data_IF_320264174166
#
_entry.id   IF_320264174166
#
_cell.length_a   1.000
_cell.length_b   1.000
_cell.length_c   1.000
_cell.angle_alpha   90.00
_cell.angle_beta   90.00
_cell.angle_gamma   90.00
#
_symmetry.space_group_name_H-M   'P 1'
#
loop_
_entity.id
_entity.type
_entity.pdbx_description
1 polymer ?
#
# COMPACT_ATOMS: atom_id res chain seq x y z
N UNK A 1 30.22 15.30 -21.12
CA UNK A 1 29.40 14.24 -21.72
C UNK A 1 27.71 14.40 -20.63
N UNK A 2 27.00 14.10 -20.86
CA UNK A 2 25.61 14.26 -19.69
C UNK A 2 24.71 13.11 -20.13
N UNK A 3 24.06 12.63 -18.75
CA UNK A 3 23.63 11.36 -18.94
C UNK A 3 21.67 11.53 -18.93
N UNK A 4 21.42 10.91 -19.56
CA UNK A 4 19.08 10.59 -19.51
C UNK A 4 19.35 9.99 -18.82
N UNK A 5 18.07 10.47 -17.69
CA UNK A 5 16.72 10.11 -16.32
C UNK A 5 15.69 9.67 -16.83
N UNK A 6 15.13 8.58 -16.09
CA UNK A 6 13.96 8.24 -15.82
C UNK A 6 13.67 7.58 -14.30
N UNK A 7 12.53 7.95 -13.60
CA UNK A 7 12.03 7.24 -12.24
C UNK A 7 11.22 6.55 -12.45
N UNK A 8 11.13 5.13 -12.32
CA UNK A 8 10.16 4.37 -12.62
C UNK A 8 10.04 3.03 -11.31
N UNK A 9 9.80 3.59 -9.87
CA UNK A 9 9.07 2.93 -9.13
C UNK A 9 7.94 2.14 -9.78
N UNK A 10 7.99 0.44 -9.30
CA UNK A 10 6.79 -0.75 -9.30
C UNK A 10 5.96 -0.95 -8.44
N UNK A 11 5.11 -1.28 -9.10
CA UNK A 11 3.63 -1.64 -7.84
C UNK A 11 3.96 -2.80 -8.00
N UNK A 12 3.20 -3.62 -7.05
CA UNK A 12 2.53 -5.26 -7.63
C UNK A 12 3.51 -5.95 -6.84
N UNK A 13 3.85 -7.44 -6.54
CA UNK A 13 4.54 -8.33 -5.20
C UNK A 13 5.46 -9.15 -6.01
N UNK A 14 6.27 -9.68 -5.55
CA UNK A 14 7.65 -10.77 -5.55
C UNK A 14 6.95 -11.43 -7.22
N UNK A 15 5.43 -11.79 -6.56
CA UNK A 15 5.48 -12.81 -7.40
C UNK A 15 5.06 -12.38 -8.87
N UNK A 16 4.44 -11.22 -8.82
CA UNK A 16 4.02 -10.46 -10.10
C UNK A 16 5.64 -10.00 -10.57
N UNK A 17 6.34 -9.20 -9.89
CA UNK A 17 7.92 -9.72 -10.57
C UNK A 17 8.72 -10.74 -11.43
N UNK A 18 8.26 -12.06 -10.65
CA UNK A 18 8.93 -12.95 -11.05
C UNK A 18 8.06 -13.40 -12.17
N UNK A 19 7.00 -12.90 -12.75
CA UNK A 19 6.18 -13.44 -13.72
C UNK A 19 6.04 -12.36 -15.08
N UNK A 20 6.86 -11.86 -14.53
CA UNK A 20 7.14 -10.10 -15.65
C UNK A 20 6.02 -9.83 -15.78
N UNK A 21 4.69 -9.45 -14.46
CA UNK A 21 3.63 -8.88 -14.71
C UNK A 21 3.93 -7.49 -13.32
N UNK A 22 5.32 -6.96 -13.61
CA UNK A 22 5.02 -5.36 -12.39
C UNK A 22 4.01 -4.64 -13.18
N UNK A 23 3.48 -3.33 -12.33
CA UNK A 23 3.10 -2.38 -12.75
C UNK A 23 4.12 -1.29 -12.76
N UNK A 24 4.13 0.08 -13.95
CA UNK A 24 5.58 0.55 -13.62
C UNK A 24 5.10 2.32 -13.81
N UNK A 25 5.32 2.96 -13.04
CA UNK A 25 4.80 4.26 -13.00
C UNK A 25 6.40 5.41 -13.43
N UNK A 26 6.68 5.62 -14.79
CA UNK A 26 7.70 5.89 -15.44
C UNK A 26 7.15 7.68 -15.49
N UNK A 27 8.62 8.26 -14.54
CA UNK A 27 8.74 9.93 -14.57
C UNK A 27 9.66 10.03 -15.79
N UNK A 28 9.64 10.92 -16.95
CA UNK A 28 10.40 11.30 -17.56
C UNK A 28 10.51 12.08 -18.73
N UNK A 29 10.88 12.10 -19.72
CA UNK A 29 11.10 12.63 -20.93
C UNK A 29 10.16 12.01 -21.87
N UNK A 30 9.32 12.36 -22.52
CA UNK A 30 8.34 11.10 -23.56
C UNK A 30 9.20 10.80 -24.61
N UNK A 31 10.12 11.52 -25.17
CA UNK A 31 10.84 10.43 -26.55
C UNK A 31 11.76 9.49 -25.71
N UNK A 32 12.06 9.93 -24.66
CA UNK A 32 13.13 8.70 -23.62
C UNK A 32 12.65 7.63 -23.10
N UNK A 33 10.90 7.55 -22.83
CA UNK A 33 10.29 6.93 -22.02
C UNK A 33 9.82 6.22 -23.48
N UNK A 34 9.33 6.95 -24.64
CA UNK A 34 8.87 5.51 -25.83
C UNK A 34 10.28 4.52 -26.16
N UNK A 35 11.36 5.11 -25.82
CA UNK A 35 12.54 4.54 -26.57
C UNK A 35 12.88 3.87 -25.00
N UNK A 36 12.21 3.53 -24.67
CA UNK A 36 12.62 2.53 -22.85
C UNK A 36 11.70 1.72 -23.07
N UNK A 37 10.48 1.92 -23.43
CA UNK A 37 9.24 1.11 -23.64
C UNK A 37 9.07 -0.33 -23.73
N UNK A 38 10.26 -0.99 -24.80
CA UNK A 38 10.36 -1.72 -25.08
C UNK A 38 11.67 -2.72 -23.99
N UNK A 39 12.47 -1.96 -23.22
CA UNK A 39 13.33 -2.91 -22.26
C UNK A 39 11.96 -2.94 -21.10
N UNK A 40 11.03 -1.72 -20.73
CA UNK A 40 10.41 -2.01 -19.60
C UNK A 40 9.43 -2.94 -20.17
N UNK A 41 8.92 -3.29 -21.11
CA UNK A 41 7.67 -4.78 -21.42
C UNK A 41 8.54 -6.07 -21.18
N UNK A 42 9.73 -6.22 -21.27
CA UNK A 42 10.60 -7.22 -20.62
C UNK A 42 10.07 -8.10 -19.13
N UNK A 43 9.60 -6.96 -18.34
CA UNK A 43 9.30 -7.51 -17.01
C UNK A 43 7.86 -6.54 -16.73
N UNK A 44 7.69 -5.64 -17.10
CA UNK A 44 6.49 -4.96 -16.55
C UNK A 44 5.18 -5.48 -17.90
N UNK A 45 3.85 -5.76 -17.21
CA UNK A 45 2.73 -5.62 -17.67
C UNK A 45 2.18 -4.72 -18.23
N UNK A 46 1.75 -3.68 -17.10
CA UNK A 46 1.68 -2.25 -17.26
C UNK A 46 2.75 -1.52 -17.49
N UNK A 47 2.82 -0.37 -18.05
CA UNK A 47 3.67 0.83 -18.14
C UNK A 47 3.46 2.22 -18.42
N UNK A 48 3.27 2.96 -17.66
CA UNK A 48 2.55 4.21 -17.84
C UNK A 48 3.54 5.35 -17.61
N UNK A 49 3.73 6.23 -18.59
CA UNK A 49 4.23 7.59 -18.24
C UNK A 49 3.38 8.37 -17.42
N UNK A 50 3.61 8.95 -16.39
CA UNK A 50 3.14 9.63 -15.55
C UNK A 50 3.80 11.46 -15.36
N UNK A 51 4.27 11.54 -16.63
CA UNK A 51 4.70 13.24 -16.58
C UNK A 51 6.17 13.29 -16.03
N UNK A 52 7.03 14.50 -15.87
CA UNK A 52 8.23 14.36 -16.26
C UNK A 52 8.80 13.91 -14.91
N UNK A 53 10.36 14.01 -14.78
CA UNK A 53 11.07 13.48 -13.59
C UNK A 53 10.52 13.68 -12.25
N UNK A 54 10.31 12.97 -11.73
CA UNK A 54 9.99 12.80 -10.24
C UNK A 54 8.19 12.42 -9.74
N UNK A 55 7.93 12.45 -10.88
CA UNK A 55 6.19 11.63 -11.00
C UNK A 55 5.95 10.79 -10.97
N UNK A 56 7.45 9.96 -11.25
CA UNK A 56 6.86 8.56 -11.20
C UNK A 56 6.99 8.21 -9.24
N UNK A 57 7.56 8.98 -8.51
CA UNK A 57 7.74 8.49 -7.26
C UNK A 57 6.61 9.20 -6.32
N UNK A 58 6.47 10.21 -6.95
CA UNK A 58 5.08 11.03 -6.38
C UNK A 58 3.96 10.53 -6.48
N UNK A 59 3.75 9.80 -7.72
CA UNK A 59 2.70 8.67 -8.09
C UNK A 59 2.47 7.46 -7.22
N UNK A 60 4.17 7.00 -7.00
CA UNK A 60 4.48 5.68 -5.73
C UNK A 60 3.81 5.55 -4.70
N UNK A 61 4.34 7.04 -4.21
CA UNK A 61 3.70 7.61 -2.92
C UNK A 61 1.57 7.58 -2.79
N UNK A 62 1.68 8.10 -3.55
CA UNK A 62 -0.18 8.16 -3.79
C UNK A 62 -0.91 7.23 -3.73
N UNK A 63 -0.17 6.29 -4.33
CA UNK A 63 -0.74 5.01 -4.45
C UNK A 63 -0.41 4.38 -2.95
N UNK A 64 0.67 4.31 -2.73
CA UNK A 64 0.67 3.63 -1.17
C UNK A 64 0.08 4.14 -0.15
N UNK A 65 -0.44 5.15 -0.48
CA UNK A 65 -1.00 5.61 0.65
C UNK A 65 -2.21 5.27 0.62
N UNK A 66 -2.91 5.20 -0.42
CA UNK A 66 -4.58 5.01 -0.81
C UNK A 66 -4.59 3.69 -0.39
N UNK A 67 -3.72 2.80 -0.63
CA UNK A 67 -3.44 1.12 -0.31
C UNK A 67 -3.71 1.26 1.02
N UNK A 68 -2.72 1.25 1.55
CA UNK A 68 -2.38 1.30 2.96
C UNK A 68 -3.35 2.08 4.18
N UNK A 69 -4.05 3.22 3.65
CA UNK A 69 -5.16 3.96 4.32
C UNK A 69 -6.24 3.34 4.22
N UNK A 70 -6.63 2.38 3.26
CA UNK A 70 -7.76 1.12 3.17
C UNK A 70 -7.52 0.16 4.18
N UNK A 71 -6.19 -0.58 4.27
CA UNK A 71 -5.84 -1.45 4.83
C UNK A 71 -6.31 -0.69 6.70
N UNK A 72 -5.71 0.00 7.17
CA UNK A 72 -5.75 0.63 8.29
C UNK A 72 -7.42 0.94 8.69
N UNK A 73 -7.86 1.54 7.87
CA UNK A 73 -9.09 1.18 7.94
C UNK A 73 -10.11 0.42 8.20
N UNK A 74 -9.66 -0.82 7.07
CA UNK A 74 -10.00 -2.25 6.88
C UNK A 74 -9.85 -2.54 8.89
N UNK A 75 -8.38 -2.89 8.96
CA UNK A 75 -8.13 -3.45 10.05
C UNK A 75 -9.00 -2.54 11.39
N UNK A 76 -8.94 -1.87 11.49
CA UNK A 76 -9.40 -1.00 12.62
C UNK A 76 -10.96 -1.42 13.11
N UNK A 77 -11.68 -1.04 11.66
CA UNK A 77 -13.22 -1.98 11.72
C UNK A 77 -13.26 -3.22 12.14
N UNK A 78 -12.22 -3.89 11.62
CA UNK A 78 -12.08 -5.42 12.03
C UNK A 78 -11.74 -5.93 13.61
N UNK A 79 -11.06 -5.05 13.96
CA UNK A 79 -10.33 -5.00 15.75
C UNK A 79 -11.66 -4.85 15.96
N UNK A 80 -12.76 -3.85 16.42
CA UNK A 80 -14.07 -3.40 16.78
C UNK A 80 -14.90 -4.39 16.73
N UNK A 81 -15.46 -5.14 15.42
CA UNK A 81 -16.36 -6.32 15.14
C UNK A 81 -16.10 -7.24 16.02
N UNK A 82 -14.64 -7.77 16.19
CA UNK A 82 -14.42 -8.72 17.13
C UNK A 82 -14.66 -8.65 18.24
N UNK A 83 -14.46 -6.81 18.72
CA UNK A 83 -15.03 -6.68 20.17
C UNK A 83 -16.49 -6.66 20.29
N UNK A 84 -17.19 -6.40 19.02
CA UNK A 84 -18.53 -5.95 18.90
C UNK A 84 -19.47 -7.90 18.92
N UNK A 85 -18.56 -8.66 18.72
CA UNK A 85 -19.40 -10.01 18.84
C UNK A 85 -19.57 -10.37 17.54
N UNK A 86 -19.11 -9.62 16.31
CA UNK A 86 -19.32 -10.28 14.69
C UNK A 86 -18.60 -10.81 14.68
N UNK A 87 -18.87 -12.10 14.06
CA UNK A 87 -18.20 -12.99 13.12
C UNK A 87 -17.66 -12.52 12.21
N UNK A 88 -16.15 -12.81 12.14
CA UNK A 88 -14.69 -12.17 10.78
C UNK A 88 -15.47 -12.31 9.51
N UNK A 89 -16.16 -13.75 8.94
CA UNK A 89 -16.69 -14.06 7.76
C UNK A 89 -17.80 -13.15 7.10
N UNK A 90 -18.72 -12.36 8.34
CA UNK A 90 -20.07 -11.53 8.24
C UNK A 90 -19.50 -10.58 7.82
N UNK A 91 -18.21 -9.74 8.70
CA UNK A 91 -17.54 -8.65 8.04
C UNK A 91 -17.57 -8.67 6.73
N UNK A 92 -16.34 -9.72 6.48
CA UNK A 92 -15.86 -9.46 4.77
C UNK A 92 -16.96 -9.31 3.60
N UNK A 93 -17.87 -10.64 3.91
CA UNK A 93 -19.10 -10.80 3.39
C UNK A 93 -20.12 -9.17 2.95
N UNK A 94 -20.28 -8.10 4.13
CA UNK A 94 -20.97 -7.02 4.04
C UNK A 94 -19.91 -6.15 3.19
N UNK A 95 -18.77 -6.26 4.02
CA UNK A 95 -17.53 -5.34 3.53
C UNK A 95 -17.52 -5.05 2.06
N UNK A 96 -17.32 -6.85 0.97
CA UNK A 96 -17.36 -7.15 -0.02
C UNK A 96 -17.97 -6.89 -1.42
N UNK A 97 -19.79 -6.36 -0.60
CA UNK A 97 -20.65 -6.05 -0.98
C UNK A 97 -20.76 -4.47 -1.21
N UNK A 98 -20.36 -4.34 -0.28
CA UNK A 98 -20.66 -3.09 -0.64
C UNK A 98 -19.19 -2.01 -0.80
N UNK A 99 -18.94 -0.50 -0.17
CA UNK A 99 -18.06 0.13 -0.61
C UNK A 99 -17.30 -0.14 0.13
N UNK A 100 -16.65 -0.84 1.10
CA UNK A 100 -15.39 -1.47 1.57
C UNK A 100 -14.64 -2.42 0.82
N UNK A 101 -15.39 -2.84 -0.09
CA UNK A 101 -14.97 -3.71 -1.04
C UNK A 101 -13.45 -3.53 -2.26
N UNK A 102 -13.09 -4.72 -2.47
CA UNK A 102 -11.44 -4.53 -3.29
C UNK A 102 -9.97 -4.85 -2.70
N UNK A 103 -9.14 -4.61 -3.43
CA UNK A 103 -8.12 -5.21 -2.98
C UNK A 103 -7.34 -5.48 -1.53
N UNK A 104 -7.66 -4.20 -1.18
CA UNK A 104 -7.48 -4.09 0.84
C UNK A 104 -8.03 -5.06 1.62
N UNK A 105 -9.37 -5.52 0.96
CA UNK A 105 -9.90 -6.14 1.86
C UNK A 105 -9.47 -7.51 1.47
N UNK A 106 -9.54 -8.15 0.14
CA UNK A 106 -8.79 -9.53 -0.80
C UNK A 106 -7.59 -9.74 0.31
N UNK A 107 -7.08 -8.61 0.63
CA UNK A 107 -5.59 -8.88 0.96
C UNK A 107 -5.65 -9.31 2.46
N UNK A 108 -6.31 -8.72 3.08
CA UNK A 108 -7.25 -8.87 5.13
C UNK A 108 -7.98 -10.02 5.01
N UNK A 109 -8.99 -10.72 4.28
CA UNK A 109 -9.76 -11.67 4.57
C UNK A 109 -9.22 -12.72 5.15
N UNK A 110 -7.91 -13.33 4.45
CA UNK A 110 -7.41 -14.55 5.14
C UNK A 110 -6.77 -14.17 6.35
N UNK A 111 -5.96 -13.17 6.41
CA UNK A 111 -5.76 -13.23 8.10
C UNK A 111 -7.40 -12.52 9.54
N UNK A 112 -7.96 -12.07 8.95
CA UNK A 112 -9.91 -11.60 9.07
C UNK A 112 -9.86 -13.23 9.79
N UNK A 113 -10.32 -13.92 8.69
CA UNK A 113 -10.93 -15.46 8.87
C UNK A 113 -9.89 -16.90 9.47
N UNK A 114 -8.39 -16.50 8.78
CA UNK A 114 -8.00 -17.68 9.30
C UNK A 114 -6.42 -17.70 9.96
N UNK A 115 -6.03 -15.95 10.45
CA UNK A 115 -5.08 -15.56 11.06
C UNK A 115 -3.93 -16.06 9.85
N UNK A 116 -3.91 -15.93 8.71
CA UNK A 116 -2.83 -16.33 7.89
C UNK A 116 -2.45 -14.93 7.19
N UNK A 117 -1.41 -14.18 8.03
CA UNK A 117 -0.73 -13.81 7.17
C UNK A 117 0.13 -13.54 5.61
N UNK A 118 0.37 -14.88 5.26
CA UNK A 118 0.96 -15.51 3.90
C UNK A 118 0.46 -14.83 2.58
N UNK A 119 -0.94 -14.13 2.33
CA UNK A 119 -1.47 -12.96 1.24
C UNK A 119 -0.57 -11.99 1.34
N UNK A 120 0.21 -11.19 2.27
CA UNK A 120 0.38 -9.92 2.11
C UNK A 120 1.56 -10.04 3.06
N UNK A 121 2.69 -10.23 2.90
CA UNK A 121 4.07 -10.46 3.42
C UNK A 121 4.93 -8.17 3.00
N UNK A 122 4.13 -7.80 3.77
CA UNK A 122 4.69 -6.53 4.04
C UNK A 122 4.63 -6.31 5.15
N UNK A 123 6.10 -5.57 5.15
CA UNK A 123 6.55 -5.42 6.49
C UNK A 123 5.93 -4.01 7.59
N UNK A 124 5.55 -4.15 8.10
CA UNK A 124 4.69 -2.86 9.18
C UNK A 124 5.93 -2.07 8.91
N UNK A 125 6.86 -1.76 9.50
CA UNK A 125 8.17 -0.86 9.22
C UNK A 125 8.10 -0.23 7.72
N UNK A 126 8.10 -0.92 6.49
CA UNK A 126 8.39 -0.44 5.47
C UNK A 126 6.69 0.42 5.25
N UNK A 127 5.87 -0.10 5.72
CA UNK A 127 4.71 0.54 5.67
C UNK A 127 4.57 2.14 6.09
N UNK A 128 4.85 2.13 7.46
CA UNK A 128 4.94 3.15 8.12
C UNK A 128 5.76 4.11 7.08
N UNK A 129 7.49 3.68 6.62
CA UNK A 129 8.30 4.56 6.30
C UNK A 129 7.58 5.08 5.17
N UNK A 130 7.00 4.03 3.56
CA UNK A 130 6.14 4.75 2.57
C UNK A 130 5.53 5.85 3.16
N UNK A 131 4.66 5.90 4.27
CA UNK A 131 3.41 6.77 4.72
C UNK A 131 4.23 7.80 5.13
N UNK A 132 5.28 7.77 5.76
CA UNK A 132 6.22 8.87 6.19
C UNK A 132 6.63 9.70 5.41
N UNK A 133 7.14 9.26 3.97
CA UNK A 133 7.95 9.87 2.60
C UNK A 133 6.04 10.51 1.78
N UNK A 134 5.12 9.65 2.19
CA UNK A 134 3.85 10.90 1.95
C UNK A 134 3.19 11.64 2.61
N UNK A 135 3.15 11.71 4.02
CA UNK A 135 3.19 12.80 4.41
C UNK A 135 4.16 13.91 4.78
N UNK A 136 5.28 13.70 4.52
CA UNK A 136 6.50 14.73 4.22
C UNK A 136 6.06 15.64 2.95
N UNK A 137 5.69 14.83 1.61
CA UNK A 137 5.46 15.30 0.41
C UNK A 137 4.56 16.03 0.28
N UNK A 138 3.49 15.60 1.34
CA UNK A 138 1.93 16.33 1.72
C UNK A 138 2.54 17.52 2.06
N UNK A 139 3.30 17.61 3.27
CA UNK A 139 3.67 18.81 3.72
C UNK A 139 4.19 19.84 3.04
N UNK A 140 5.27 19.29 1.92
CA UNK A 140 6.22 20.62 1.54
C UNK A 140 5.27 20.69 -0.06
N UNK A 141 4.04 20.06 -0.84
CA UNK A 141 3.03 20.54 -1.48
C UNK A 141 2.17 21.80 -0.56
N UNK A 142 2.05 22.19 0.34
CA UNK A 142 0.94 22.68 1.26
C UNK A 142 -0.31 21.96 1.67
N UNK A 143 -0.46 20.36 1.11
CA UNK A 143 -1.91 19.82 1.01
C UNK A 143 -2.32 19.44 2.42
N UNK A 144 -3.37 19.13 2.75
CA UNK A 144 -4.27 18.63 3.55
C UNK A 144 -3.63 17.31 4.22
N UNK A 145 -2.96 17.07 5.67
CA UNK A 145 -2.87 15.60 5.81
C UNK A 145 -3.38 14.97 7.04
N UNK A 146 -4.93 15.36 7.29
CA UNK A 146 -5.34 15.05 8.51
C UNK A 146 -5.69 13.99 8.91
N UNK A 147 -6.24 12.94 7.50
CA UNK A 147 -6.38 11.10 7.22
C UNK A 147 -4.85 10.76 7.48
N UNK A 148 -3.84 11.16 6.77
CA UNK A 148 -2.58 10.84 6.69
C UNK A 148 -1.68 10.19 7.60
N UNK A 149 -2.39 11.74 8.28
CA UNK A 149 -0.99 11.24 9.62
C UNK A 149 -1.93 10.62 10.85
N UNK A 150 -3.54 10.26 10.36
CA UNK A 150 -3.85 9.61 11.32
C UNK A 150 -3.52 8.05 10.74
N UNK A 151 -3.83 7.79 9.43
CA UNK A 151 -3.28 6.50 9.25
C UNK A 151 -1.39 6.03 9.73
N UNK A 152 -0.86 7.32 9.59
CA UNK A 152 0.71 7.18 9.89
C UNK A 152 0.55 6.92 11.26
N UNK A 153 0.00 7.42 12.10
CA UNK A 153 -0.25 7.33 13.79
C UNK A 153 -0.69 5.71 13.72
N UNK A 154 -1.24 5.25 13.49
CA UNK A 154 -2.50 3.75 13.53
C UNK A 154 -0.64 2.69 13.17
N UNK A 155 -0.36 3.10 12.28
CA UNK A 155 0.76 2.36 11.79
C UNK A 155 2.18 2.27 12.89
N UNK A 156 2.28 3.83 13.14
CA UNK A 156 3.82 3.65 14.35
C UNK A 156 3.12 3.11 15.66
N UNK A 157 1.66 2.87 15.83
CA UNK A 157 1.07 1.90 16.90
C UNK A 157 1.40 0.70 16.46
N UNK A 158 0.97 0.45 15.77
CA UNK A 158 1.11 -1.32 15.21
C UNK A 158 2.78 -1.71 15.09
N UNK A 159 3.62 -1.13 14.77
CA UNK A 159 4.93 -1.21 15.00
C UNK A 159 5.40 -0.95 16.03
N UNK A 160 5.04 -0.43 17.33
CA UNK A 160 5.23 -0.34 18.47
C UNK A 160 4.85 -1.34 19.38
N UNK A 161 3.87 -1.82 19.19
CA UNK A 161 3.51 -3.27 19.49
C UNK A 161 3.48 -4.87 19.20
N UNK A 162 4.01 -4.55 17.58
CA UNK A 162 4.52 -5.84 16.93
C UNK A 162 5.72 -5.79 16.95
N UNK A 163 6.30 -4.92 16.79
CA UNK A 163 7.61 -4.77 16.61
C UNK A 163 7.77 -4.52 15.05
N UNK A 164 8.85 -4.34 14.75
CA UNK A 164 9.21 -3.95 12.94
C UNK A 164 8.76 -4.32 12.15
N UNK A 165 9.43 -6.17 12.35
CA UNK A 165 8.95 -7.22 11.34
C UNK A 165 7.66 -7.67 11.22
N UNK A 166 6.94 -7.45 12.07
CA UNK A 166 5.23 -7.64 12.26
C UNK A 166 4.69 -7.40 10.81
N UNK A 167 3.90 -8.12 10.22
CA UNK A 167 3.22 -8.03 8.58
C UNK A 167 2.23 -7.34 9.33
N UNK A 168 2.14 -6.25 7.96
CA UNK A 168 0.50 -5.11 7.57
C UNK A 168 -0.41 -6.26 8.23
N UNK A 169 -1.00 -7.56 7.80
CA UNK A 169 -2.49 -7.94 8.00
C UNK A 169 -2.57 -8.03 9.98
N UNK A 170 -1.39 -8.21 10.27
CA UNK A 170 -0.95 -8.51 12.28
C UNK A 170 -1.63 -7.01 12.96
N UNK A 171 -2.22 -6.06 11.87
CA UNK A 171 -2.39 -4.43 12.65
C UNK A 171 -3.62 -5.22 13.02
N UNK A 172 -5.28 -5.43 12.21
CA UNK A 172 -6.24 -6.36 12.78
C UNK A 172 -5.98 -6.66 14.25
N UNK A 173 -5.22 -7.34 14.95
CA UNK A 173 -4.95 -8.08 16.10
C UNK A 173 -4.28 -7.03 17.03
N UNK A 174 -3.30 -6.33 16.57
CA UNK A 174 -2.67 -5.55 17.12
C UNK A 174 -3.49 -4.15 17.51
N UNK A 175 -4.71 -3.87 17.03
CA UNK A 175 -5.43 -2.55 16.88
C UNK A 175 -6.52 -3.47 18.26
N UNK A 176 -7.02 -4.52 17.94
CA UNK A 176 -7.60 -5.16 18.74
C UNK A 176 -7.46 -4.51 20.34
N UNK A 177 -8.28 -4.24 21.08
CA UNK A 177 -7.50 -4.07 22.60
C UNK A 177 -7.69 -5.18 23.15
N UNK A 178 -6.49 -5.78 23.81
CA UNK A 178 -6.62 -6.60 25.22
C UNK A 178 -6.78 -5.85 26.23
N UNK A 179 -8.14 -5.97 26.95
CA UNK A 179 -8.36 -5.98 28.26
C UNK A 179 -7.63 -6.59 29.04
#
# INVERSE_FOLDING_TARGET
AGGRFVDAPMTRLPKQAREGRLNLLVGGDAALFESLRPVFACFAENVTHVGPVGSGHRMKLLHNYVSLGSIALIAEAAALSEAAGIEPAVLVDVLAKGGGGGAALDRLTPYMTTRDASNLQFVMSNALKDLSYYTEMAGNAGAQRTIADAVAATFREGVARGGAQALVPELVSLLARRG
#
